data_IF_185299940379
#
_entry.id   IF_185299940379
#
_cell.length_a   1.000
_cell.length_b   1.000
_cell.length_c   1.000
_cell.angle_alpha   90.00
_cell.angle_beta   90.00
_cell.angle_gamma   90.00
#
_symmetry.space_group_name_H-M   'P 1'
#
loop_
_entity.id
_entity.type
_entity.pdbx_description
1 polymer ?
#
# COMPACT_ATOMS: atom_id res chain seq x y z
N UNK A 1 -12.26 34.75 -4.29
CA UNK A 1 -12.38 33.70 -5.32
C UNK A 1 -10.38 33.54 -5.73
N UNK A 2 -9.72 34.19 -5.81
CA UNK A 2 -8.32 34.04 -6.63
C UNK A 2 -7.10 34.01 -5.63
N UNK A 3 -7.17 35.11 -4.56
CA UNK A 3 -6.08 35.56 -3.35
C UNK A 3 -6.24 34.25 -2.45
N UNK A 4 -7.36 33.52 -1.78
CA UNK A 4 -7.06 32.40 -1.52
C UNK A 4 -6.10 31.48 -1.74
N UNK A 5 -6.06 31.00 -2.58
CA UNK A 5 -5.36 29.91 -3.73
C UNK A 5 -4.12 30.44 -3.65
N UNK A 6 -3.99 31.08 -4.07
CA UNK A 6 -2.41 32.16 -3.74
C UNK A 6 -1.79 31.61 -2.18
N UNK A 7 -2.47 32.03 -1.43
CA UNK A 7 -1.84 31.56 0.03
C UNK A 7 -2.10 30.70 0.63
N UNK A 8 -2.89 29.64 -0.14
CA UNK A 8 -2.53 28.23 0.37
C UNK A 8 -1.55 27.92 -0.17
N UNK A 9 -0.60 28.18 -1.59
CA UNK A 9 0.46 27.98 -2.30
C UNK A 9 1.83 28.23 -1.57
N UNK A 10 1.74 29.79 -1.35
CA UNK A 10 2.99 30.06 -0.33
C UNK A 10 3.06 29.55 1.21
N UNK A 11 1.71 28.79 1.32
CA UNK A 11 2.04 28.07 3.04
C UNK A 11 2.15 26.62 2.86
N UNK A 12 1.98 25.80 1.65
CA UNK A 12 2.56 24.86 1.66
C UNK A 12 4.15 24.73 1.00
N UNK A 13 4.40 25.77 0.75
CA UNK A 13 5.58 26.06 0.33
C UNK A 13 6.69 26.06 1.41
N UNK A 14 6.09 27.18 2.44
CA UNK A 14 6.54 27.22 3.88
C UNK A 14 6.56 25.83 4.69
N UNK A 15 5.71 25.10 4.25
CA UNK A 15 5.21 23.78 5.39
C UNK A 15 6.05 22.36 4.96
N UNK A 16 6.55 22.69 3.78
CA UNK A 16 7.19 21.41 2.99
C UNK A 16 9.06 22.41 3.39
N UNK A 17 9.52 21.74 4.83
CA UNK A 17 10.77 21.85 4.95
C UNK A 17 11.83 21.48 3.72
N UNK A 18 12.80 22.02 3.17
CA UNK A 18 13.29 21.70 2.03
C UNK A 18 13.63 20.25 1.78
N UNK A 19 12.96 19.56 0.60
CA UNK A 19 13.91 18.27 0.79
C UNK A 19 15.75 18.74 0.91
N UNK A 20 16.42 18.05 1.70
CA UNK A 20 17.34 18.20 1.96
C UNK A 20 18.24 16.98 1.10
N UNK A 21 18.42 17.87 -0.06
CA UNK A 21 19.16 17.30 -0.92
C UNK A 21 20.64 16.81 -0.74
N UNK A 22 20.82 15.35 -0.22
CA UNK A 22 21.95 14.82 -0.05
C UNK A 22 23.28 15.33 -0.58
N UNK A 23 23.46 16.41 0.38
CA UNK A 23 24.95 17.13 0.02
C UNK A 23 25.95 16.82 0.23
N UNK A 24 26.70 15.73 0.15
CA UNK A 24 27.40 15.08 0.66
C UNK A 24 29.11 16.15 1.24
N UNK A 25 28.84 17.40 0.57
CA UNK A 25 29.82 18.17 1.38
C UNK A 25 29.49 19.07 2.76
N UNK A 26 28.17 18.98 2.99
CA UNK A 26 27.76 19.31 4.56
C UNK A 26 27.26 18.51 5.49
N UNK A 27 28.49 17.19 5.98
CA UNK A 27 28.53 16.92 6.85
C UNK A 27 29.64 17.47 8.16
N UNK A 28 28.73 16.99 9.16
CA UNK A 28 29.55 17.68 10.57
C UNK A 28 30.56 16.91 10.49
N UNK A 29 30.99 15.88 10.10
CA UNK A 29 31.88 15.17 10.32
C UNK A 29 32.92 14.94 9.49
N UNK A 30 34.38 15.08 9.85
CA UNK A 30 35.53 15.34 9.22
C UNK A 30 36.10 14.08 9.01
N UNK A 31 37.02 13.95 7.58
CA UNK A 31 37.41 12.50 7.17
C UNK A 31 38.37 12.32 8.00
N UNK A 32 39.50 13.04 8.84
CA UNK A 32 39.93 13.06 9.98
C UNK A 32 39.84 12.55 11.30
N UNK A 33 38.56 12.20 11.10
CA UNK A 33 38.00 11.91 12.56
C UNK A 33 38.00 10.25 12.57
N UNK A 34 38.38 9.84 13.99
CA UNK A 34 38.42 8.56 14.30
C UNK A 34 36.90 8.01 14.50
N UNK A 35 36.78 6.30 14.08
CA UNK A 35 35.68 5.71 14.30
C UNK A 35 35.33 6.00 15.45
N UNK A 36 35.70 6.31 16.86
CA UNK A 36 35.44 5.98 18.19
C UNK A 36 34.62 7.27 18.19
N UNK A 37 35.20 8.79 17.94
CA UNK A 37 34.57 9.86 17.74
C UNK A 37 33.62 10.14 17.08
N UNK A 38 33.56 9.62 15.75
CA UNK A 38 32.31 9.58 15.17
C UNK A 38 31.25 8.61 15.16
N UNK A 39 31.15 7.92 16.30
CA UNK A 39 30.66 6.53 16.49
C UNK A 39 30.05 7.43 17.95
N UNK A 40 30.33 8.36 18.91
CA UNK A 40 30.04 9.28 20.28
C UNK A 40 29.28 10.44 19.64
N UNK A 41 29.73 10.68 18.61
CA UNK A 41 29.08 12.21 18.01
C UNK A 41 27.59 11.80 17.24
N UNK A 42 27.45 10.75 17.01
CA UNK A 42 26.06 10.17 16.58
C UNK A 42 25.20 9.39 17.88
N UNK A 43 25.43 9.51 18.91
CA UNK A 43 24.51 9.32 19.81
C UNK A 43 24.25 10.71 20.16
N UNK A 44 22.69 10.78 21.15
CA UNK A 44 21.94 12.44 21.37
C UNK A 44 22.32 12.07 22.84
N UNK A 45 23.62 13.38 23.05
CA UNK A 45 24.27 13.71 24.00
C UNK A 45 22.82 14.42 24.99
N UNK A 46 21.97 15.26 24.49
CA UNK A 46 21.05 15.45 25.60
C UNK A 46 19.50 15.63 25.12
N UNK A 47 18.82 15.07 25.65
CA UNK A 47 17.12 15.29 25.62
C UNK A 47 16.96 16.03 26.00
N UNK A 48 16.44 17.54 25.33
CA UNK A 48 15.52 18.62 25.48
C UNK A 48 14.21 18.07 26.48
N UNK A 49 14.08 17.83 27.67
CA UNK A 49 12.97 17.91 28.44
C UNK A 49 11.89 18.14 28.28
N UNK A 50 12.06 19.71 27.27
CA UNK A 50 10.85 20.50 27.02
C UNK A 50 10.57 19.99 25.23
N UNK A 51 10.53 19.21 24.62
CA UNK A 51 10.28 18.47 23.54
C UNK A 51 8.90 17.78 23.72
N UNK A 52 8.04 18.78 23.03
CA UNK A 52 6.60 18.04 22.75
C UNK A 52 6.27 16.83 22.05
N UNK A 53 6.66 15.47 22.65
CA UNK A 53 6.83 14.44 21.59
C UNK A 53 5.17 14.31 21.28
N UNK A 54 3.88 14.95 21.39
CA UNK A 54 2.64 15.43 21.44
C UNK A 54 2.97 16.06 19.31
N UNK A 55 3.63 17.11 19.91
CA UNK A 55 3.24 18.08 18.36
C UNK A 55 4.29 17.34 17.51
N UNK A 56 5.49 16.49 18.08
CA UNK A 56 6.15 16.04 16.49
C UNK A 56 5.71 14.84 15.98
N UNK A 57 4.46 13.92 17.00
CA UNK A 57 3.44 13.29 16.40
C UNK A 57 2.66 13.63 15.67
N UNK A 58 2.12 14.75 16.01
CA UNK A 58 0.77 15.07 15.03
C UNK A 58 1.30 15.77 13.82
N UNK A 59 2.38 16.68 13.82
CA UNK A 59 3.42 16.91 12.33
C UNK A 59 3.72 15.83 12.04
N UNK A 60 3.65 14.88 12.54
CA UNK A 60 4.72 13.35 11.06
C UNK A 60 3.81 12.80 10.95
N UNK A 61 2.57 12.75 11.69
CA UNK A 61 1.32 11.62 11.56
C UNK A 61 1.21 11.32 10.07
N UNK A 62 1.41 10.32 9.75
CA UNK A 62 0.87 10.12 7.93
C UNK A 62 -0.47 10.20 7.87
N UNK A 63 -0.76 10.90 6.96
CA UNK A 63 -2.86 11.05 7.16
C UNK A 63 -3.20 9.59 6.09
N UNK A 64 -2.49 9.04 5.56
CA UNK A 64 -2.65 7.90 4.76
C UNK A 64 -1.30 6.82 4.89
N UNK A 65 -1.50 5.85 5.37
CA UNK A 65 -0.55 4.64 5.26
C UNK A 65 -0.32 3.91 4.17
N UNK A 66 0.50 4.48 2.98
CA UNK A 66 0.74 3.68 1.99
C UNK A 66 1.70 2.48 2.27
N UNK A 67 0.93 1.22 2.27
CA UNK A 67 1.99 -0.07 2.08
C UNK A 67 2.68 -0.40 0.31
N UNK A 68 3.81 -0.07 0.01
CA UNK A 68 4.09 -0.99 -0.89
C UNK A 68 4.25 -2.70 -0.96
N UNK A 69 3.31 -2.81 -1.34
CA UNK A 69 3.56 -4.59 -2.06
C UNK A 69 4.09 -4.70 -2.42
N UNK A 70 5.55 -5.91 -2.21
CA UNK A 70 6.02 -6.46 -2.93
C UNK A 70 6.02 -8.12 -3.10
N UNK A 71 6.05 -8.05 -4.19
CA UNK A 71 5.00 -9.60 -4.63
C UNK A 71 6.11 -10.53 -5.12
N UNK A 72 6.38 -11.03 -3.56
CA UNK A 72 7.44 -12.14 -3.43
C UNK A 72 6.72 -13.40 -4.12
N UNK A 73 6.67 -14.02 -5.52
CA UNK A 73 6.43 -15.01 -5.89
C UNK A 73 6.82 -16.46 -4.85
N UNK A 74 5.93 -16.40 -3.76
CA UNK A 74 6.17 -17.60 -2.88
C UNK A 74 5.88 -18.57 -3.19
N UNK A 75 6.43 -19.72 -3.24
CA UNK A 75 6.34 -21.47 -3.56
C UNK A 75 5.16 -21.66 -3.41
N UNK A 76 4.35 -21.70 -1.85
CA UNK A 76 3.25 -21.89 -1.12
C UNK A 76 2.17 -21.09 -2.07
N UNK A 77 2.23 -19.73 -2.17
CA UNK A 77 0.92 -19.06 -3.06
C UNK A 77 0.95 -19.84 -4.06
N UNK A 78 1.84 -20.22 -5.22
CA UNK A 78 1.76 -20.79 -6.06
C UNK A 78 1.08 -22.16 -5.90
N UNK A 79 1.42 -23.31 -4.90
CA UNK A 79 1.06 -24.18 -4.91
C UNK A 79 -0.59 -24.06 -4.58
N UNK A 80 -0.98 -23.18 -4.01
CA UNK A 80 -2.23 -23.42 -3.08
C UNK A 80 -2.53 -22.60 -4.34
N UNK A 81 -2.39 -22.19 -5.46
CA UNK A 81 -3.07 -21.35 -6.22
C UNK A 81 -3.56 -22.98 -7.54
N UNK A 82 -2.85 -23.36 -7.28
CA UNK A 82 -2.48 -24.74 -8.64
C UNK A 82 -3.80 -25.34 -7.88
N UNK A 83 -3.82 -25.66 -6.57
CA UNK A 83 -4.54 -27.02 -5.34
C UNK A 83 -5.97 -26.25 -5.72
N UNK A 84 -5.83 -24.90 -5.21
CA UNK A 84 -7.46 -24.34 -5.90
C UNK A 84 -8.26 -24.64 -6.73
N UNK A 85 -7.43 -24.22 -7.69
CA UNK A 85 -8.14 -24.55 -9.58
C UNK A 85 -8.44 -26.21 -9.62
N UNK A 86 -7.35 -27.12 -9.14
CA UNK A 86 -7.64 -28.27 -9.31
C UNK A 86 -8.75 -28.87 -8.26
N UNK A 87 -9.45 -28.31 -7.56
CA UNK A 87 -10.04 -28.81 -6.79
C UNK A 87 -11.75 -28.27 -6.79
N UNK A 88 -11.34 -26.86 -7.17
CA UNK A 88 -12.63 -26.15 -7.11
C UNK A 88 -12.97 -26.08 -8.16
N UNK A 89 -12.49 -26.01 -9.35
CA UNK A 89 -12.90 -26.44 -10.80
C UNK A 89 -13.44 -27.57 -11.20
N UNK A 90 -13.21 -28.79 -10.72
CA UNK A 90 -13.26 -30.38 -10.72
C UNK A 90 -15.02 -30.55 -10.02
N UNK A 91 -14.74 -30.05 -8.57
CA UNK A 91 -15.78 -30.21 -7.70
C UNK A 91 -17.19 -28.59 -8.34
N UNK A 92 -16.83 -28.11 -8.61
CA UNK A 92 -17.65 -26.84 -9.06
C UNK A 92 -18.16 -27.35 -10.58
N UNK A 93 -17.66 -27.66 -11.42
CA UNK A 93 -18.22 -28.03 -12.50
C UNK A 93 -19.22 -29.47 -12.39
N UNK A 94 -18.59 -30.26 -11.22
CA UNK A 94 -19.95 -31.20 -10.91
C UNK A 94 -21.01 -30.88 -10.30
N UNK A 95 -20.62 -29.53 -9.48
CA UNK A 95 -22.59 -29.29 -9.21
C UNK A 95 -22.95 -28.31 -10.64
N UNK A 96 -22.38 -27.17 -10.93
CA UNK A 96 -22.70 -26.84 -11.99
C UNK A 96 -23.55 -27.50 -13.52
N UNK A 97 -22.82 -28.34 -13.59
CA UNK A 97 -23.29 -29.25 -14.71
C UNK A 97 -24.92 -29.96 -14.56
N UNK A 98 -25.35 -30.66 -13.86
CA UNK A 98 -26.54 -30.71 -13.23
C UNK A 98 -27.65 -29.47 -13.56
N UNK A 99 -27.39 -28.73 -12.48
CA UNK A 99 -28.27 -27.64 -12.38
C UNK A 99 -28.44 -26.87 -13.65
N UNK A 100 -27.46 -26.53 -14.56
CA UNK A 100 -27.22 -26.54 -15.40
C UNK A 100 -27.91 -26.64 -16.27
N UNK A 101 -27.73 -28.13 -16.78
CA UNK A 101 -28.89 -28.98 -17.30
C UNK A 101 -30.33 -28.73 -16.60
N UNK A 102 -30.37 -29.14 -16.26
CA UNK A 102 -31.99 -28.32 -15.26
C UNK A 102 -32.75 -27.11 -15.83
N UNK A 103 -32.02 -26.17 -15.32
CA UNK A 103 -32.55 -24.86 -16.34
C UNK A 103 -32.60 -24.69 -18.11
N UNK A 104 -31.72 -25.60 -18.98
CA UNK A 104 -31.43 -25.27 -19.97
C UNK A 104 -33.25 -26.16 -20.24
N UNK A 105 -33.31 -27.52 -19.55
CA UNK A 105 -34.30 -27.94 -20.15
C UNK A 105 -35.53 -27.46 -20.15
N UNK A 106 -35.83 -26.52 -18.89
CA UNK A 106 -36.94 -25.82 -17.94
C UNK A 106 -37.58 -24.81 -18.89
N UNK A 107 -36.12 -24.11 -19.37
CA UNK A 107 -36.40 -23.20 -20.85
C UNK A 107 -36.76 -23.32 -22.06
N UNK A 108 -35.94 -24.53 -22.60
CA UNK A 108 -36.19 -24.91 -23.21
C UNK A 108 -38.19 -25.75 -23.52
N UNK A 109 -38.07 -26.32 -22.50
CA UNK A 109 -40.16 -26.56 -22.25
C UNK A 109 -40.88 -25.04 -21.83
N UNK A 110 -40.20 -24.38 -21.74
CA UNK A 110 -41.05 -22.89 -21.51
C UNK A 110 -41.38 -22.46 -22.78
N UNK A 111 -40.12 -22.48 -23.90
CA UNK A 111 -40.25 -21.73 -25.31
C UNK A 111 -41.13 -22.90 -26.14
N UNK A 112 -40.95 -24.26 -26.01
CA UNK A 112 -41.98 -25.20 -27.08
C UNK A 112 -43.08 -25.09 -27.34
N UNK A 113 -43.67 -24.86 -26.09
CA UNK A 113 -45.60 -24.68 -25.43
C UNK A 113 -45.87 -23.02 -25.62
N UNK A 114 -45.15 -22.55 -26.31
CA UNK A 114 -46.02 -21.68 -27.69
C UNK A 114 -45.84 -21.42 -28.67
N UNK A 115 -47.20 -22.33 -29.28
CA UNK A 115 -47.18 -22.42 -30.90
C UNK A 115 -47.25 -21.31 -31.15
N UNK A 116 -46.35 -21.15 -32.23
CA UNK A 116 -46.96 -20.23 -32.90
C UNK A 116 -47.65 -20.04 -34.21
N UNK A 117 -48.55 -19.36 -33.57
CA UNK A 117 -50.23 -19.26 -33.75
C UNK A 117 -50.07 -17.82 -35.42
#
# INVERSE_FOLDING_TARGET
>A
MGLDFLFTMVQWANASGQPAMFDAVSTRFSVNDTIETLAYNMFIETWLSNASYEMFFNACEPKQCTYTYHYRFDALEVLTTFLSILGGLSVGLRFFIPHFFQVIRNIINRFHMRPVK
#
